data_IF_868362225910
#
_entry.id   IF_868362225910
#
_cell.length_a   1.000
_cell.length_b   1.000
_cell.length_c   1.000
_cell.angle_alpha   90.00
_cell.angle_beta   90.00
_cell.angle_gamma   90.00
#
_symmetry.space_group_name_H-M   'P 1'
#
loop_
_entity.id
_entity.type
_entity.pdbx_description
1 polymer ?
#
# COMPACT_ATOMS: atom_id res chain seq x y z
N UNK A 1 33.37 44.31 72.37
CA UNK A 1 34.26 42.86 72.68
C UNK A 1 33.25 41.27 72.44
N UNK A 2 33.96 40.61 72.25
CA UNK A 2 33.80 39.11 72.40
C UNK A 2 32.93 38.43 70.76
N UNK A 3 34.04 38.10 70.05
CA UNK A 3 34.24 36.56 69.32
C UNK A 3 33.55 35.27 69.98
N UNK A 4 33.59 34.44 68.79
CA UNK A 4 33.14 32.85 68.74
C UNK A 4 32.14 32.68 68.14
N UNK A 5 31.38 31.88 67.16
CA UNK A 5 32.35 30.75 66.64
C UNK A 5 31.56 29.40 66.39
N UNK A 6 31.25 28.32 65.71
CA UNK A 6 31.26 27.14 65.66
C UNK A 6 30.18 26.09 66.11
N UNK A 7 29.67 25.39 65.28
CA UNK A 7 29.37 24.20 64.46
C UNK A 7 28.46 23.44 64.33
N UNK A 8 27.97 23.09 62.56
CA UNK A 8 27.84 21.65 62.83
C UNK A 8 26.02 21.30 62.88
N UNK A 9 25.19 20.97 61.38
CA UNK A 9 24.99 19.79 61.34
C UNK A 9 24.50 19.73 59.75
N UNK A 10 24.98 19.43 58.93
CA UNK A 10 24.33 18.89 57.55
C UNK A 10 23.88 18.04 57.95
N UNK A 11 22.41 17.88 57.24
CA UNK A 11 21.02 16.56 57.51
C UNK A 11 21.34 16.71 55.92
N UNK A 12 21.73 15.35 55.22
CA UNK A 12 21.52 15.05 53.81
C UNK A 12 20.26 14.26 53.38
N UNK A 13 19.20 14.90 53.39
CA UNK A 13 17.73 14.63 52.99
C UNK A 13 17.64 13.93 51.40
N UNK A 14 18.62 12.99 51.34
CA UNK A 14 17.97 11.74 49.69
C UNK A 14 16.80 11.91 49.63
N UNK A 15 16.25 12.54 48.18
CA UNK A 15 14.85 12.45 47.67
C UNK A 15 15.54 11.35 46.79
N UNK A 16 15.00 9.98 47.03
CA UNK A 16 14.39 8.99 45.76
C UNK A 16 14.26 9.82 44.70
N UNK A 17 14.79 10.26 43.84
CA UNK A 17 14.15 10.64 42.51
C UNK A 17 13.58 9.46 41.46
N UNK A 18 12.30 9.31 41.65
CA UNK A 18 12.02 8.22 41.00
C UNK A 18 11.86 8.33 39.38
N UNK A 19 12.64 8.54 39.21
CA UNK A 19 12.92 8.24 37.25
C UNK A 19 11.82 7.67 36.30
N UNK A 20 11.18 7.91 36.07
CA UNK A 20 9.73 7.51 35.57
C UNK A 20 9.87 7.43 34.12
N UNK A 21 10.65 6.40 34.04
CA UNK A 21 11.22 6.00 32.06
C UNK A 21 9.54 5.94 31.61
N UNK A 22 9.31 6.96 30.80
CA UNK A 22 8.23 6.50 30.15
C UNK A 22 9.02 6.08 28.77
N UNK A 23 8.67 5.09 28.67
CA UNK A 23 8.36 3.96 27.26
C UNK A 23 8.11 5.07 26.36
N UNK A 24 8.74 4.89 24.91
CA UNK A 24 8.14 5.89 24.11
C UNK A 24 7.32 4.50 23.75
N UNK A 25 5.50 5.35 23.59
CA UNK A 25 4.76 4.84 23.17
C UNK A 25 4.82 4.09 21.29
N UNK A 26 5.19 3.28 21.06
CA UNK A 26 4.99 2.55 19.83
C UNK A 26 3.83 3.16 19.20
N UNK A 27 3.97 4.23 17.91
CA UNK A 27 2.73 4.46 17.44
C UNK A 27 2.42 3.62 15.98
N UNK A 28 1.30 2.71 16.27
CA UNK A 28 1.02 2.01 15.31
C UNK A 28 0.78 2.86 14.12
N UNK A 29 1.86 2.00 13.04
CA UNK A 29 1.34 2.58 11.80
C UNK A 29 0.26 2.51 10.87
N UNK A 30 -0.64 3.22 10.26
CA UNK A 30 -1.97 3.61 9.81
C UNK A 30 -2.49 2.44 9.37
N UNK A 31 -3.42 1.91 9.76
CA UNK A 31 -3.96 0.63 9.00
C UNK A 31 -4.29 0.87 7.10
N UNK A 32 -3.75 0.32 6.24
CA UNK A 32 -3.75 -0.25 5.02
C UNK A 32 -5.67 -0.62 4.79
N UNK A 33 -6.27 0.25 3.74
CA UNK A 33 -7.76 0.77 3.51
C UNK A 33 -8.16 0.45 2.09
N UNK A 34 -6.83 0.34 0.84
CA UNK A 34 -7.26 0.22 -0.06
C UNK A 34 -6.25 0.17 -1.24
N UNK A 35 -6.54 0.21 -2.34
CA UNK A 35 -5.27 0.73 -3.64
C UNK A 35 -5.48 1.87 -4.64
N UNK A 36 -4.19 1.77 -5.27
CA UNK A 36 -4.22 2.90 -6.48
C UNK A 36 -4.98 1.70 -7.68
N UNK A 37 -5.91 2.09 -8.22
CA UNK A 37 -6.35 1.17 -9.57
C UNK A 37 -6.27 1.48 -10.77
N UNK A 38 -6.01 2.83 -10.53
CA UNK A 38 -5.96 4.03 -11.89
C UNK A 38 -5.13 5.15 -11.63
N UNK A 39 -4.90 5.16 -12.95
CA UNK A 39 -3.80 6.64 -12.65
C UNK A 39 -3.79 7.42 -14.16
N UNK A 40 -3.78 8.68 -14.23
CA UNK A 40 -3.20 9.24 -15.28
C UNK A 40 -2.80 10.43 -14.98
N UNK A 41 -1.43 11.07 -15.52
CA UNK A 41 -0.77 12.60 -14.87
C UNK A 41 -0.03 12.38 -13.74
N UNK A 42 0.48 13.58 -13.01
CA UNK A 42 1.87 13.60 -12.01
C UNK A 42 1.21 13.98 -11.07
N UNK A 43 0.17 12.46 -10.28
CA UNK A 43 -0.08 12.22 -8.61
C UNK A 43 1.03 12.25 -7.69
N UNK A 44 0.60 13.28 -6.86
CA UNK A 44 1.97 13.03 -5.61
C UNK A 44 0.66 12.46 -3.95
N UNK A 45 1.69 11.66 -3.29
CA UNK A 45 1.23 11.10 -2.10
C UNK A 45 2.14 11.54 -1.19
N UNK A 46 1.15 11.60 0.30
CA UNK A 46 2.75 11.83 1.38
C UNK A 46 1.45 11.26 2.26
N UNK A 47 2.26 10.79 3.30
CA UNK A 47 1.39 10.40 4.94
C UNK A 47 1.95 11.65 5.89
N UNK A 48 1.54 12.53 6.62
CA UNK A 48 1.80 13.53 7.79
C UNK A 48 2.82 13.51 8.67
N UNK A 49 2.48 11.89 8.87
CA UNK A 49 3.47 11.72 10.07
C UNK A 49 4.89 10.84 9.68
N UNK A 50 4.70 10.47 8.62
CA UNK A 50 6.25 10.46 8.35
C UNK A 50 7.73 11.25 7.46
N UNK A 51 7.01 12.58 8.21
CA UNK A 51 7.91 13.54 7.83
C UNK A 51 8.97 13.39 6.42
N UNK A 52 8.53 13.13 5.52
CA UNK A 52 8.59 12.77 4.56
C UNK A 52 8.21 13.73 2.85
N UNK A 53 9.10 14.27 2.14
CA UNK A 53 8.17 15.09 1.19
C UNK A 53 7.36 14.23 0.54
N UNK A 54 6.80 14.57 -0.38
CA UNK A 54 5.69 13.81 -1.52
C UNK A 54 6.47 13.31 -2.35
N UNK A 55 5.60 11.93 -2.49
CA UNK A 55 6.28 10.98 -3.40
C UNK A 55 5.43 10.70 -4.91
N UNK A 56 5.99 10.69 -5.96
CA UNK A 56 5.07 10.08 -7.32
C UNK A 56 4.25 9.12 -6.67
N UNK A 57 2.47 8.82 -7.12
CA UNK A 57 1.69 7.94 -6.78
C UNK A 57 2.19 6.95 -8.20
N UNK A 58 1.20 5.61 -8.13
CA UNK A 58 2.10 4.47 -8.72
C UNK A 58 0.49 3.68 -8.71
N UNK A 59 0.60 3.20 -10.02
CA UNK A 59 -0.41 2.35 -10.06
C UNK A 59 -0.22 0.80 -9.08
N UNK A 60 -0.82 0.15 -8.32
CA UNK A 60 -1.02 -1.02 -7.15
C UNK A 60 -0.21 -0.38 -6.10
N UNK A 61 0.48 0.89 -6.09
CA UNK A 61 0.32 1.17 -4.58
C UNK A 61 -0.76 1.28 -3.78
N UNK A 62 -0.51 0.54 -2.35
CA UNK A 62 -1.03 0.39 -1.50
C UNK A 62 -1.32 2.00 -0.36
N UNK A 63 -3.07 1.94 -0.62
CA UNK A 63 -3.20 3.69 0.75
C UNK A 63 -3.50 2.99 2.06
N UNK A 64 -3.06 4.03 3.03
CA UNK A 64 -3.15 3.94 4.32
C UNK A 64 -4.61 5.09 4.78
N UNK A 65 -5.00 4.94 5.76
CA UNK A 65 -5.94 5.72 6.44
C UNK A 65 -4.95 7.18 6.72
N UNK A 66 -5.65 8.16 6.42
CA UNK A 66 -4.53 9.33 6.69
C UNK A 66 -3.27 9.84 5.58
N UNK A 67 -3.04 8.80 4.55
CA UNK A 67 -2.68 8.94 3.27
C UNK A 67 -2.94 10.50 2.52
N UNK A 68 -2.24 11.32 1.94
CA UNK A 68 -2.97 12.17 1.57
C UNK A 68 -2.81 12.52 -0.19
N UNK A 69 -3.66 12.54 -1.20
CA UNK A 69 -2.92 12.84 -2.43
C UNK A 69 -3.15 14.11 -3.14
N UNK A 70 -2.31 14.97 -4.20
CA UNK A 70 -2.61 16.38 -4.90
C UNK A 70 -2.70 15.64 -5.95
N UNK A 71 -3.23 16.40 -6.76
CA UNK A 71 -3.97 15.75 -8.45
C UNK A 71 -3.46 17.28 -8.82
N UNK A 72 -2.33 17.66 -9.73
CA UNK A 72 -2.87 18.78 -10.31
C UNK A 72 -3.87 18.71 -11.72
N UNK A 73 -3.76 19.52 -12.40
CA UNK A 73 -5.07 20.01 -13.51
C UNK A 73 -4.79 18.92 -14.29
N UNK A 74 -5.94 18.04 -14.77
CA UNK A 74 -5.26 17.36 -16.01
C UNK A 74 -5.20 15.73 -15.24
N UNK A 75 -4.75 15.66 -14.11
CA UNK A 75 -4.46 14.14 -13.22
C UNK A 75 -5.69 13.48 -13.28
N UNK A 76 -5.76 12.65 -13.29
CA UNK A 76 -6.66 11.48 -12.68
C UNK A 76 -6.13 10.33 -11.86
N UNK A 77 -6.90 10.05 -10.65
CA UNK A 77 -6.74 9.48 -9.89
C UNK A 77 -7.94 8.16 -9.60
N UNK A 78 -7.85 6.88 -9.64
CA UNK A 78 -8.86 5.67 -9.17
C UNK A 78 -8.76 5.54 -7.96
N UNK A 79 -9.10 5.13 -7.20
CA UNK A 79 -8.89 4.56 -5.37
C UNK A 79 -9.88 3.10 -5.21
N UNK A 80 -9.42 2.10 -5.14
CA UNK A 80 -10.21 1.27 -4.61
C UNK A 80 -10.27 0.75 -2.95
N UNK A 81 -11.70 1.06 -2.23
CA UNK A 81 -11.19 0.67 -0.93
C UNK A 81 -11.23 -0.90 -0.32
N UNK A 82 -10.81 -1.09 0.19
CA UNK A 82 -11.07 -2.92 0.60
C UNK A 82 -12.07 -2.92 1.69
N UNK A 83 -12.64 -2.19 2.33
CA UNK A 83 -14.09 -2.06 3.10
C UNK A 83 -14.98 -1.69 2.38
N UNK A 84 -16.12 -2.58 2.22
CA UNK A 84 -16.74 -2.09 1.21
C UNK A 84 -17.17 -2.12 -0.24
N UNK A 85 -15.79 -2.45 -0.69
CA UNK A 85 -15.86 -2.42 -2.20
C UNK A 85 -15.94 -0.92 -2.79
N UNK A 86 -16.09 0.06 -2.14
CA UNK A 86 -16.23 1.32 -2.85
C UNK A 86 -14.90 1.70 -3.66
N UNK A 87 -15.39 2.45 -5.17
CA UNK A 87 -14.09 2.55 -5.91
C UNK A 87 -14.61 3.93 -6.49
N UNK A 88 -13.79 4.84 -6.19
CA UNK A 88 -13.56 6.12 -6.31
C UNK A 88 -13.01 6.68 -7.80
N UNK A 89 -13.39 7.27 -8.38
CA UNK A 89 -12.70 8.48 -9.52
C UNK A 89 -12.22 9.56 -9.16
N UNK A 90 -11.46 10.09 -9.34
CA UNK A 90 -11.14 11.64 -9.01
C UNK A 90 -10.33 12.00 -9.61
N UNK A 91 -10.65 13.75 -10.53
CA UNK A 91 -9.82 14.46 -11.14
C UNK A 91 -9.75 15.65 -10.84
N UNK A 92 -8.33 15.98 -11.27
CA UNK A 92 -7.34 17.34 -10.90
C UNK A 92 -7.95 18.75 -11.20
N UNK A 93 -8.11 19.53 -10.91
CA UNK A 93 -7.12 20.03 -9.68
C UNK A 93 -7.94 19.57 -7.89
N UNK A 94 -7.23 18.88 -6.84
CA UNK A 94 -7.90 18.48 -6.29
C UNK A 94 -6.74 17.89 -5.14
N UNK A 95 -7.14 17.89 -3.83
CA UNK A 95 -5.98 17.51 -2.38
C UNK A 95 -6.93 16.78 -2.03
N UNK A 96 -6.56 15.40 -1.91
CA UNK A 96 -7.14 14.25 -0.93
C UNK A 96 -7.04 14.13 0.36
N UNK A 97 -7.76 13.52 1.24
CA UNK A 97 -7.47 12.60 2.39
C UNK A 97 -8.33 11.83 2.57
N UNK A 98 -7.24 10.06 2.47
CA UNK A 98 -7.90 8.92 2.58
C UNK A 98 -8.22 8.61 4.08
N UNK A 99 -9.59 8.36 3.81
CA UNK A 99 -10.52 7.69 5.27
C UNK A 99 -10.12 6.03 5.18
N UNK A 100 -11.08 5.67 6.03
CA UNK A 100 -11.32 4.72 5.67
C UNK A 100 -12.22 3.42 4.89
N UNK A 101 -13.16 4.08 4.48
CA UNK A 101 -13.78 3.58 3.15
C UNK A 101 -13.84 4.52 2.34
N UNK A 102 -13.76 5.64 2.58
CA UNK A 102 -13.74 6.84 1.21
C UNK A 102 -12.77 7.85 1.24
N UNK A 103 -12.70 8.42 0.25
CA UNK A 103 -11.58 9.80 0.30
C UNK A 103 -12.74 11.42 0.89
N UNK A 104 -11.59 12.24 1.39
CA UNK A 104 -12.13 13.55 1.41
C UNK A 104 -11.81 14.54 0.70
N UNK A 105 -12.27 15.35 -0.21
CA UNK A 105 -11.12 16.52 -0.80
C UNK A 105 -11.30 17.42 0.17
N UNK A 106 -10.10 18.06 0.43
CA UNK A 106 -10.25 19.56 1.01
C UNK A 106 -10.10 20.72 -0.11
N UNK A 107 -10.41 21.97 0.67
CA UNK A 107 -11.19 23.17 -0.16
C UNK A 107 -12.48 23.96 0.67
N UNK A 108 -12.70 24.68 -0.24
CA UNK A 108 -14.09 25.50 0.19
C UNK A 108 -15.20 24.74 0.11
N UNK A 109 -15.93 25.36 1.25
CA UNK A 109 -17.28 24.40 1.20
C UNK A 109 -18.31 24.38 -0.03
N UNK A 110 -18.76 23.65 -0.66
CA UNK A 110 -18.64 22.46 -0.44
C UNK A 110 -17.42 21.80 -1.23
N UNK A 111 -16.76 20.44 -0.42
CA UNK A 111 -15.43 20.18 -0.89
C UNK A 111 -15.90 19.66 -2.04
N UNK A 112 -14.99 19.56 -3.45
CA UNK A 112 -14.94 18.77 -4.83
C UNK A 112 -15.70 17.33 -4.23
N UNK A 113 -16.29 16.90 -5.13
CA UNK A 113 -16.84 15.42 -5.01
C UNK A 113 -16.13 14.58 -5.72
N UNK A 114 -15.84 13.08 -5.86
CA UNK A 114 -15.53 12.43 -6.77
C UNK A 114 -16.42 12.55 -7.85
N UNK A 115 -15.63 12.27 -9.43
CA UNK A 115 -16.25 12.45 -10.31
C UNK A 115 -17.12 10.91 -10.83
N UNK A 116 -16.33 9.64 -10.47
CA UNK A 116 -17.61 8.84 -10.68
C UNK A 116 -17.31 7.83 -9.26
N UNK A 117 -18.27 7.07 -8.38
CA UNK A 117 -18.26 6.26 -7.56
C UNK A 117 -18.97 5.13 -7.91
N UNK A 118 -17.85 3.85 -7.41
CA UNK A 118 -18.61 2.48 -8.19
C UNK A 118 -18.05 1.52 -6.70
N UNK A 119 -19.25 0.40 -6.60
CA UNK A 119 -19.01 -0.68 -5.74
C UNK A 119 -18.85 -1.77 -6.49
N UNK A 120 -17.75 -2.97 -6.14
CA UNK A 120 -17.29 -3.84 -6.67
C UNK A 120 -17.93 -4.87 -5.24
N UNK A 121 -18.16 -6.42 -6.35
CA UNK A 121 -18.73 -7.22 -5.69
C UNK A 121 -17.93 -7.32 -4.16
N UNK A 122 -18.42 -7.74 -2.85
CA UNK A 122 -17.41 -8.03 -2.51
C UNK A 122 -16.73 -9.01 -2.20
N UNK A 123 -16.68 -9.93 -2.81
CA UNK A 123 -15.55 -11.05 -3.38
C UNK A 123 -14.07 -10.32 -4.26
N UNK A 124 -15.06 -10.02 -4.98
CA UNK A 124 -13.50 -8.82 -5.99
C UNK A 124 -12.60 -8.20 -4.79
N UNK A 125 -13.36 -7.03 -3.75
CA UNK A 125 -12.76 -6.44 -3.03
C UNK A 125 -12.09 -7.06 -2.05
N UNK A 126 -12.49 -8.03 -1.24
CA UNK A 126 -11.83 -8.80 -0.16
C UNK A 126 -10.57 -9.49 -0.96
N UNK A 127 -10.91 -9.92 -1.85
CA UNK A 127 -9.71 -10.55 -3.19
C UNK A 127 -8.37 -9.49 -3.39
N UNK A 128 -8.52 -8.05 -3.54
CA UNK A 128 -7.84 -7.04 -3.71
C UNK A 128 -7.13 -6.46 -2.50
N UNK A 129 -7.35 -6.84 -1.42
CA UNK A 129 -6.48 -6.48 -0.24
C UNK A 129 -5.70 -7.36 -0.09
N UNK A 130 -5.23 -8.36 -0.87
CA UNK A 130 -4.27 -9.48 -1.26
C UNK A 130 -3.19 -9.15 -2.14
N UNK A 131 -4.03 -8.32 -2.96
CA UNK A 131 -2.70 -7.66 -4.33
C UNK A 131 -1.43 -7.64 -4.41
N UNK A 132 -0.89 -7.52 -4.95
CA UNK A 132 0.85 -7.16 -5.28
C UNK A 132 0.90 -5.83 -5.31
N UNK A 133 1.95 -5.26 -4.49
CA UNK A 133 2.08 -3.73 -4.23
C UNK A 133 3.45 -3.24 -4.17
N UNK A 134 3.20 -2.41 -4.96
CA UNK A 134 4.46 -1.73 -5.06
C UNK A 134 5.23 -0.91 -3.38
N UNK A 135 6.34 -1.22 -3.41
CA UNK A 135 6.10 -0.73 -2.00
C UNK A 135 6.19 1.15 -2.32
N UNK A 136 5.50 1.81 -1.17
CA UNK A 136 5.57 3.11 -0.97
C UNK A 136 7.05 3.80 -0.63
N UNK A 137 7.99 4.04 -1.51
CA UNK A 137 9.17 4.86 -1.43
C UNK A 137 10.23 4.11 -1.17
N UNK A 138 11.49 4.27 -1.27
CA UNK A 138 12.84 3.43 -0.76
C UNK A 138 13.11 4.40 0.32
N UNK A 139 13.05 4.39 1.78
CA UNK A 139 13.72 4.92 2.86
C UNK A 139 14.65 5.10 1.90
N UNK A 140 14.92 6.68 2.42
CA UNK A 140 16.44 7.05 2.20
C UNK A 140 17.17 6.84 4.02
N UNK A 141 17.73 6.07 3.35
CA UNK A 141 18.74 5.02 5.04
C UNK A 141 19.18 6.69 5.40
N UNK A 142 18.69 6.86 6.52
CA UNK A 142 19.53 7.39 7.32
C UNK A 142 20.74 6.41 8.04
N UNK A 143 22.29 7.16 7.20
CA UNK A 143 23.07 6.30 7.29
C UNK A 143 23.87 6.54 8.88
N UNK A 144 23.74 5.67 9.61
CA UNK A 144 23.73 5.39 11.13
C UNK A 144 23.94 4.07 11.82
N UNK A 145 25.04 3.20 11.42
CA UNK A 145 24.94 2.21 12.19
C UNK A 145 24.69 2.32 12.98
N UNK A 146 23.47 1.28 13.33
CA UNK A 146 23.22 0.40 14.66
C UNK A 146 21.45 0.76 14.55
N UNK A 147 20.80 -0.10 14.08
CA UNK A 147 19.54 -0.09 14.73
C UNK A 147 19.40 -1.08 14.11
N UNK A 148 19.26 -2.01 14.95
CA UNK A 148 18.13 -3.57 15.30
C UNK A 148 16.79 -3.44 15.62
N UNK A 149 16.01 -2.95 14.73
CA UNK A 149 14.69 -2.51 15.51
C UNK A 149 13.59 -3.19 14.26
N UNK A 150 12.71 -3.83 14.56
CA UNK A 150 11.67 -4.29 13.61
C UNK A 150 10.81 -3.00 13.34
N UNK A 151 11.35 -1.74 12.52
CA UNK A 151 10.92 -0.63 12.06
C UNK A 151 10.09 -0.67 10.61
N UNK A 152 8.83 -1.47 10.60
CA UNK A 152 8.14 -1.45 9.26
C UNK A 152 7.77 0.03 8.92
N UNK A 153 8.30 0.61 8.67
CA UNK A 153 8.56 2.33 8.03
C UNK A 153 8.55 2.03 6.63
N UNK A 154 7.76 1.17 5.36
CA UNK A 154 7.53 1.14 4.25
C UNK A 154 9.16 0.71 3.82
N UNK A 155 9.30 -1.07 3.79
CA UNK A 155 10.65 -1.02 3.44
C UNK A 155 10.73 -0.63 2.20
N UNK A 156 12.04 -0.73 1.49
CA UNK A 156 12.77 0.01 0.44
C UNK A 156 12.31 -0.75 -0.19
N UNK A 157 11.45 0.15 -1.29
CA UNK A 157 12.10 -0.67 -3.02
C UNK A 157 11.78 -1.72 -3.70
N UNK A 158 11.46 -2.52 -2.84
CA UNK A 158 11.10 -3.63 -3.84
C UNK A 158 9.66 -4.37 -3.62
N UNK A 159 8.95 -4.76 -5.05
CA UNK A 159 7.41 -4.74 -4.98
C UNK A 159 7.51 -5.90 -3.61
N UNK A 160 6.41 -5.64 -3.08
CA UNK A 160 6.00 -6.24 -2.29
C UNK A 160 5.36 -7.59 -2.88
N UNK A 161 5.93 -8.81 -3.25
CA UNK A 161 5.23 -9.61 -4.08
C UNK A 161 4.50 -10.93 -3.46
N UNK A 162 3.36 -10.31 -3.11
CA UNK A 162 2.49 -11.55 -3.10
C UNK A 162 3.00 -12.62 -1.63
N UNK A 163 3.08 -12.06 -0.56
CA UNK A 163 2.88 -12.49 0.62
C UNK A 163 1.69 -13.53 0.81
N UNK A 164 2.09 -14.73 0.82
CA UNK A 164 0.60 -15.18 0.61
C UNK A 164 -0.04 -15.17 2.29
N UNK A 165 -1.44 -15.35 2.64
CA UNK A 165 -2.20 -15.48 3.82
C UNK A 165 -1.92 -15.63 5.27
N UNK A 166 -0.87 -16.39 4.87
CA UNK A 166 -0.04 -16.64 5.86
C UNK A 166 1.75 -16.68 5.21
N UNK A 167 2.31 -15.73 6.19
CA UNK A 167 3.48 -15.31 6.35
C UNK A 167 3.86 -16.82 7.57
N UNK A 168 5.06 -16.91 7.00
CA UNK A 168 5.78 -17.07 6.39
C UNK A 168 5.67 -18.68 5.46
N UNK A 169 4.49 -18.85 4.51
CA UNK A 169 4.76 -20.33 3.49
C UNK A 169 5.31 -19.54 2.64
N UNK A 170 6.22 -19.93 1.46
CA UNK A 170 6.75 -19.49 0.18
C UNK A 170 5.65 -19.52 -0.67
N UNK A 171 6.12 -18.77 -1.98
CA UNK A 171 4.57 -19.00 -3.12
C UNK A 171 4.09 -20.22 -3.72
N UNK A 172 3.23 -20.81 -4.08
CA UNK A 172 3.18 -21.85 -4.31
C UNK A 172 3.80 -22.47 -5.67
N UNK A 173 4.31 -23.25 -5.23
CA UNK A 173 4.94 -24.18 -6.71
C UNK A 173 4.38 -24.20 -7.58
N UNK A 174 4.88 -24.14 -8.89
CA UNK A 174 4.40 -23.54 -10.28
C UNK A 174 3.57 -25.26 -10.43
N UNK A 175 2.90 -26.01 -10.84
CA UNK A 175 2.07 -27.04 -10.91
C UNK A 175 0.63 -27.08 -11.30
N UNK A 176 0.49 -28.54 -11.91
CA UNK A 176 -0.87 -28.67 -12.29
C UNK A 176 -2.11 -28.43 -11.43
N UNK A 177 -2.73 -27.71 -11.54
CA UNK A 177 -4.21 -27.52 -10.51
C UNK A 177 -4.95 -28.30 -10.44
N UNK A 178 -5.46 -28.76 -9.46
CA UNK A 178 -6.77 -29.91 -8.81
C UNK A 178 -7.84 -29.29 -9.80
N UNK A 179 -8.76 -30.26 -9.76
CA UNK A 179 -10.08 -30.57 -10.56
C UNK A 179 -10.88 -29.12 -9.99
N UNK A 180 -10.60 -28.61 -8.16
CA UNK A 180 -11.57 -28.02 -7.92
C UNK A 180 -11.07 -26.41 -8.50
N UNK A 181 -9.87 -26.74 -8.00
CA UNK A 181 -8.54 -25.20 -8.44
C UNK A 181 -8.87 -24.38 -9.73
N UNK A 182 -8.93 -25.96 -10.83
CA UNK A 182 -9.42 -25.37 -12.15
C UNK A 182 -11.09 -24.79 -11.99
N UNK A 183 -11.58 -25.09 -11.53
CA UNK A 183 -12.83 -24.11 -11.08
C UNK A 183 -13.15 -23.52 -10.94
N UNK A 184 -12.05 -22.83 -9.71
CA UNK A 184 -12.13 -21.20 -9.28
C UNK A 184 -11.16 -20.52 -9.50
N UNK A 185 -10.43 -20.93 -10.62
CA UNK A 185 -10.26 -20.12 -11.67
C UNK A 185 -10.75 -19.97 -12.77
N UNK A 186 -11.20 -20.90 -13.59
CA UNK A 186 -12.32 -20.54 -14.59
C UNK A 186 -13.36 -19.59 -13.60
N UNK A 187 -13.90 -19.83 -12.58
CA UNK A 187 -14.79 -18.70 -12.10
C UNK A 187 -14.10 -17.12 -12.30
N UNK A 188 -12.93 -16.80 -11.90
CA UNK A 188 -12.39 -16.09 -11.97
C UNK A 188 -12.14 -15.18 -13.06
N UNK A 189 -11.52 -16.08 -13.77
CA UNK A 189 -11.50 -15.56 -15.10
C UNK A 189 -12.86 -14.89 -15.82
N UNK A 190 -13.83 -15.77 -15.63
CA UNK A 190 -15.08 -15.02 -15.72
C UNK A 190 -15.57 -13.54 -15.43
N UNK A 191 -15.27 -13.69 -14.43
CA UNK A 191 -15.48 -12.49 -13.07
C UNK A 191 -14.04 -11.52 -13.13
N UNK A 192 -13.28 -12.10 -14.43
CA UNK A 192 -12.53 -11.10 -14.71
C UNK A 192 -12.80 -10.18 -16.26
N UNK A 193 -13.45 -11.34 -16.70
CA UNK A 193 -14.11 -10.31 -18.24
C UNK A 193 -15.35 -9.73 -17.73
N UNK A 194 -16.19 -9.72 -16.64
CA UNK A 194 -17.39 -9.16 -16.55
C UNK A 194 -16.83 -7.65 -16.13
N UNK A 195 -15.89 -7.39 -15.09
CA UNK A 195 -14.78 -6.53 -14.51
C UNK A 195 -15.03 -5.92 -15.33
N UNK A 196 -13.67 -6.77 -16.84
CA UNK A 196 -13.42 -5.89 -17.88
C UNK A 196 -14.34 -5.24 -18.92
N UNK A 197 -15.35 -5.93 -19.16
CA UNK A 197 -16.54 -5.04 -19.83
C UNK A 197 -17.30 -3.67 -19.45
N UNK A 198 -16.87 -3.70 -17.64
CA UNK A 198 -16.97 -2.45 -17.15
C UNK A 198 -16.27 -1.42 -17.16
N UNK A 199 -14.73 -1.86 -16.86
CA UNK A 199 -13.64 -0.59 -16.37
C UNK A 199 -13.42 -0.15 -18.13
N UNK A 200 -13.23 1.03 -17.22
CA UNK A 200 -12.75 2.10 -18.48
C UNK A 200 -11.81 2.05 -18.72
N UNK A 201 -11.12 2.89 -19.81
CA UNK A 201 -9.45 3.01 -20.32
C UNK A 201 -8.68 3.73 -19.12
N UNK A 202 -7.62 2.78 -18.59
CA UNK A 202 -6.85 2.89 -17.34
C UNK A 202 -6.99 2.39 -15.76
N UNK A 203 -8.34 1.76 -15.75
CA UNK A 203 -8.97 0.94 -14.56
C UNK A 203 -8.72 -0.23 -14.07
N UNK A 204 -7.38 -0.54 -13.61
CA UNK A 204 -6.63 -1.81 -13.66
C UNK A 204 -7.18 -2.81 -12.71
N UNK A 205 -8.48 -2.52 -11.76
CA UNK A 205 -9.09 -3.34 -10.87
C UNK A 205 -9.42 -4.54 -11.58
N UNK A 206 -9.89 -4.99 -13.41
CA UNK A 206 -9.30 -6.49 -13.42
C UNK A 206 -8.52 -7.55 -13.64
N UNK A 207 -7.50 -6.16 -14.09
CA UNK A 207 -6.20 -7.03 -14.23
C UNK A 207 -5.79 -7.49 -12.66
N UNK A 208 -5.81 -6.35 -11.65
CA UNK A 208 -5.09 -6.66 -10.28
C UNK A 208 -6.12 -7.74 -9.71
N UNK A 209 -7.00 -8.17 -9.67
CA UNK A 209 -7.83 -9.20 -9.32
C UNK A 209 -7.74 -10.35 -9.79
N UNK A 210 -7.04 -10.79 -11.41
CA UNK A 210 -6.60 -11.62 -11.82
C UNK A 210 -5.37 -12.01 -11.61
N UNK A 211 -4.72 -11.03 -11.17
CA UNK A 211 -3.26 -11.31 -10.98
C UNK A 211 -3.03 -11.90 -9.63
N UNK A 212 -4.12 -11.58 -8.64
CA UNK A 212 -4.20 -11.80 -7.35
C UNK A 212 -5.25 -13.72 -7.13
N UNK A 213 -5.44 -14.07 -8.13
CA UNK A 213 -5.89 -15.07 -8.06
C UNK A 213 -4.92 -16.30 -8.96
N UNK A 214 -4.18 -15.61 -9.61
CA UNK A 214 -3.02 -16.79 -10.18
C UNK A 214 -2.00 -16.91 -9.67
N UNK A 215 -1.66 -15.84 -8.58
CA UNK A 215 -0.39 -16.17 -7.80
C UNK A 215 -1.07 -17.13 -6.78
N UNK A 216 -2.15 -16.90 -6.09
CA UNK A 216 -2.75 -17.95 -5.23
C UNK A 216 -2.56 -19.20 -5.66
N UNK A 217 -2.57 -19.59 -6.86
CA UNK A 217 -2.73 -20.84 -7.55
C UNK A 217 -1.19 -21.51 -8.20
N UNK A 218 -0.42 -20.50 -8.25
CA UNK A 218 0.95 -20.47 -8.32
C UNK A 218 0.95 -20.28 -10.47
N UNK A 219 0.22 -20.06 -10.88
CA UNK A 219 -0.25 -19.84 -12.19
C UNK A 219 0.67 -18.38 -13.04
N UNK A 220 2.00 -18.83 -12.64
CA UNK A 220 2.75 -17.23 -12.98
C UNK A 220 3.14 -17.06 -14.55
N UNK A 221 3.11 -18.15 -15.51
CA UNK A 221 2.88 -17.90 -16.58
C UNK A 221 1.83 -17.19 -17.47
N UNK A 222 0.41 -17.42 -16.64
CA UNK A 222 -0.46 -16.62 -16.74
C UNK A 222 -0.60 -15.30 -16.45
N UNK A 223 -0.07 -15.30 -14.85
CA UNK A 223 0.50 -14.25 -14.74
C UNK A 223 1.38 -12.69 -15.66
N UNK A 224 2.04 -13.49 -16.58
CA UNK A 224 3.00 -13.30 -17.11
C UNK A 224 2.32 -12.30 -18.47
N UNK A 225 1.46 -13.13 -18.81
CA UNK A 225 0.61 -12.85 -20.28
C UNK A 225 -0.19 -11.37 -19.67
N UNK A 226 -0.70 -11.50 -18.56
CA UNK A 226 -1.50 -10.36 -18.02
C UNK A 226 -0.63 -9.36 -18.24
N UNK A 227 0.39 -8.98 -17.72
CA UNK A 227 1.10 -8.07 -17.45
C UNK A 227 1.44 -7.83 -18.48
N UNK A 228 1.96 -8.63 -19.84
CA UNK A 228 2.34 -8.03 -20.96
C UNK A 228 1.46 -7.97 -21.66
N UNK A 229 -0.67 -8.07 -21.44
CA UNK A 229 -1.43 -6.76 -22.00
C UNK A 229 -1.28 -5.36 -21.29
N UNK A 230 -0.82 -5.33 -20.03
CA UNK A 230 -0.52 -3.87 -19.48
C UNK A 230 0.52 -3.08 -20.05
N UNK A 231 1.77 -3.59 -19.82
CA UNK A 231 2.98 -3.25 -20.40
C UNK A 231 2.25 -2.88 -22.24
N UNK A 232 1.73 -3.76 -22.70
CA UNK A 232 0.99 -3.25 -24.31
C UNK A 232 0.74 -1.30 -24.38
N UNK A 233 0.02 -1.50 -23.23
CA UNK A 233 -0.87 0.14 -22.83
C UNK A 233 0.41 0.65 -22.33
N UNK A 234 1.28 0.70 -21.30
CA UNK A 234 1.84 1.40 -20.60
C UNK A 234 3.52 0.78 -20.60
N UNK A 235 4.37 0.64 -22.03
CA UNK A 235 5.49 0.24 -22.23
C UNK A 235 6.63 0.54 -21.13
N UNK A 236 6.45 1.48 -20.70
CA UNK A 236 7.94 2.25 -19.81
C UNK A 236 7.43 2.14 -18.19
N UNK A 237 6.07 1.62 -18.21
CA UNK A 237 5.55 0.95 -16.70
C UNK A 237 7.02 0.73 -15.62
N UNK A 238 7.51 0.72 -14.93
CA UNK A 238 9.09 0.08 -13.94
C UNK A 238 8.17 -0.75 -13.09
N UNK A 239 7.29 -0.46 -12.67
CA UNK A 239 6.44 -1.50 -11.32
C UNK A 239 6.15 -3.00 -12.49
N UNK A 240 5.39 -2.76 -13.75
CA UNK A 240 4.89 -3.38 -14.46
C UNK A 240 6.19 -4.52 -15.22
N UNK A 241 7.16 -3.58 -15.47
CA UNK A 241 8.47 -4.62 -16.01
C UNK A 241 9.08 -5.63 -14.60
N UNK A 242 8.99 -4.66 -13.31
CA UNK A 242 9.50 -5.56 -12.19
C UNK A 242 8.43 -6.80 -11.53
N UNK A 243 7.38 -6.21 -12.14
CA UNK A 243 6.26 -7.61 -11.78
C UNK A 243 6.39 -8.95 -12.47
N UNK A 244 6.52 -8.31 -13.85
CA UNK A 244 6.63 -9.46 -15.01
C UNK A 244 8.30 -10.04 -14.56
N UNK A 245 9.16 -9.58 -14.17
CA UNK A 245 10.54 -9.99 -13.36
C UNK A 245 10.10 -11.37 -12.49
N UNK A 246 9.21 -11.14 -11.37
CA UNK A 246 9.26 -11.61 -10.81
C UNK A 246 8.28 -12.90 -10.99
N UNK A 247 7.17 -12.52 -11.59
CA UNK A 247 6.17 -13.72 -11.94
C UNK A 247 7.25 -14.66 -12.78
N UNK A 248 8.04 -14.20 -13.83
CA UNK A 248 9.11 -15.06 -14.06
C UNK A 248 9.74 -16.38 -13.84
N UNK A 249 10.55 -15.26 -12.54
CA UNK A 249 11.63 -15.57 -11.94
C UNK A 249 10.70 -17.29 -10.78
N UNK A 250 9.54 -16.82 -10.56
CA UNK A 250 8.98 -17.92 -9.70
C UNK A 250 8.19 -18.96 -10.85
N UNK A 251 7.94 -18.44 -12.49
CA UNK A 251 7.40 -19.46 -12.94
C UNK A 251 8.40 -20.46 -13.36
N UNK A 252 10.11 -20.24 -13.26
CA UNK A 252 11.30 -20.92 -13.38
C UNK A 252 11.51 -22.13 -12.26
N UNK A 253 11.29 -21.66 -11.14
CA UNK A 253 11.32 -22.35 -10.03
C UNK A 253 12.83 -22.11 -10.18
N UNK A 254 13.61 -21.30 -10.22
CA UNK A 254 14.84 -20.44 -9.63
C UNK A 254 14.64 -19.33 -8.71
N UNK A 255 14.49 -19.63 -7.41
CA UNK A 255 15.00 -18.18 -7.04
C UNK A 255 15.50 -17.16 -7.37
#
# INVERSE_FOLDING_TARGET
>A
MSAKSTLTMLSSCVIPVFLLILAPAAQAAAPDVGLVTGLAGEVTYWHPEEKQPPAKAQAFLKIRQGDHFNLPVGAQLQLTYFAGGRQETWKGPVTLEVGDQESRAAGKEPPPSPFAVKVLPAKVAKRMKGAPTVEARPEVQASGVGAVGQQSVRSSGVIQTMAPKKSPAPPPAPGPLSHQDKKEVAEAEKIYQDLKKQAKPGDLTPIIYLLTIYADYGQYHKMERVIDTMLAERPDDPNLKKLKAWARSLASGKP
#
